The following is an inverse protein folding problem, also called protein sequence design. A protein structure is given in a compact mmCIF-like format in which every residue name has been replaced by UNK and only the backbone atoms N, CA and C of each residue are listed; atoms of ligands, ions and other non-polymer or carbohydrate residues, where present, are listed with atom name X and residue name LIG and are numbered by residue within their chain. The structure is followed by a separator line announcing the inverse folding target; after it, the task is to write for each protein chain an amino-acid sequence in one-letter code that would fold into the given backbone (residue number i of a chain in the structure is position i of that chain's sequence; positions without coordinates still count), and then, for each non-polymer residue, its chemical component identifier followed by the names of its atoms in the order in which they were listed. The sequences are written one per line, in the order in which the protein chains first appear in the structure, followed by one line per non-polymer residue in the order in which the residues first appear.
data_IF_630779356438
#
_entry.id   IF_630779356438
#
_cell.length_a   1.000
_cell.length_b   1.000
_cell.length_c   1.000
_cell.angle_alpha   90.00
_cell.angle_beta   90.00
_cell.angle_gamma   90.00
#
_symmetry.space_group_name_H-M   'P 1'
#
loop_
_entity.id
_entity.type
_entity.pdbx_description
1 polymer ?
#
# COMPACT_ATOMS: atom_id res chain seq x y z
N UNK A 1 -17.28 6.81 25.44
CA UNK A 1 -16.26 6.68 24.98
C UNK A 1 -16.82 6.58 23.26
N UNK A 2 -16.67 8.14 22.86
CA UNK A 2 -16.70 7.96 21.04
C UNK A 2 -15.54 7.24 21.02
N UNK A 3 -15.75 6.06 20.24
CA UNK A 3 -14.31 5.50 18.96
C UNK A 3 -14.09 6.18 18.16
N UNK A 4 -12.88 6.73 18.17
CA UNK A 4 -12.67 7.57 17.39
C UNK A 4 -11.98 6.41 15.89
N UNK A 5 -12.34 6.58 15.24
CA UNK A 5 -12.51 5.49 13.55
C UNK A 5 -10.63 5.04 13.63
N UNK A 6 -10.21 4.15 13.57
CA UNK A 6 -8.81 4.01 13.37
C UNK A 6 -8.30 4.82 12.07
N UNK A 7 -7.27 5.41 11.94
CA UNK A 7 -6.37 5.68 10.89
C UNK A 7 -5.94 4.95 10.22
N UNK A 8 -6.52 4.89 9.12
CA UNK A 8 -5.88 3.86 7.51
C UNK A 8 -4.71 3.14 7.57
N UNK A 9 -3.68 4.03 8.10
CA UNK A 9 -2.19 3.50 8.09
C UNK A 9 -2.16 2.31 9.32
N UNK A 10 -3.05 2.55 10.32
CA UNK A 10 -3.12 2.32 11.83
C UNK A 10 -3.87 0.84 11.87
N UNK A 11 -5.20 0.95 10.89
CA UNK A 11 -6.09 -0.36 10.50
C UNK A 11 -4.39 -1.73 9.28
N UNK A 12 -3.94 -0.80 8.97
CA UNK A 12 -3.11 -1.78 7.74
C UNK A 12 -2.22 -2.07 8.87
N UNK A 13 -1.51 -1.80 9.53
CA UNK A 13 -0.02 -2.20 10.63
C UNK A 13 -1.19 -3.08 11.70
N UNK A 14 -2.20 -3.11 11.80
CA UNK A 14 -2.68 -4.29 12.87
C UNK A 14 -2.74 -5.30 12.07
N UNK A 15 -3.24 -5.20 10.54
CA UNK A 15 -3.60 -6.16 9.57
C UNK A 15 -2.53 -7.32 9.62
N UNK A 16 -1.21 -6.41 9.12
CA UNK A 16 -0.17 -6.93 8.79
C UNK A 16 0.63 -7.43 10.15
N UNK A 17 0.29 -6.94 10.96
CA UNK A 17 1.10 -7.39 12.55
C UNK A 17 0.35 -9.20 13.02
N UNK A 18 -1.26 -9.05 12.72
CA UNK A 18 -2.24 -10.26 12.99
C UNK A 18 -1.69 -11.27 12.10
N UNK A 19 -1.21 -10.94 10.65
CA UNK A 19 -0.96 -11.99 9.69
C UNK A 19 0.58 -12.46 10.05
N UNK A 20 1.56 -12.33 11.41
CA UNK A 20 2.44 -12.01 11.69
C UNK A 20 3.96 -11.58 10.64
N UNK A 21 3.34 -11.00 9.98
CA UNK A 21 4.63 -10.38 8.73
C UNK A 21 5.85 -9.92 9.63
N UNK A 22 6.88 -9.46 9.25
CA UNK A 22 8.07 -9.34 9.64
C UNK A 22 7.84 -7.37 10.25
N UNK A 23 8.47 -7.25 11.09
CA UNK A 23 8.62 -5.25 11.03
C UNK A 23 8.62 -5.03 9.93
N UNK A 24 9.58 -5.51 9.33
CA UNK A 24 10.55 -5.02 7.83
C UNK A 24 9.44 -4.93 6.42
N UNK A 25 8.58 -5.98 6.45
CA UNK A 25 7.52 -6.13 5.73
C UNK A 25 6.54 -4.93 5.80
N UNK A 26 5.47 -5.08 7.51
CA UNK A 26 5.26 -3.64 7.92
C UNK A 26 5.87 -2.23 7.46
N UNK A 27 7.12 -2.31 7.56
CA UNK A 27 7.53 -1.01 6.47
C UNK A 27 7.25 -0.83 5.06
N UNK A 28 7.88 -1.95 4.48
CA UNK A 28 7.40 -1.90 3.16
C UNK A 28 6.06 -1.84 2.78
N UNK A 29 5.11 -2.43 3.10
CA UNK A 29 3.75 -2.41 2.81
C UNK A 29 3.17 -0.63 3.28
N UNK A 30 3.48 -0.08 4.10
CA UNK A 30 2.84 1.05 4.65
C UNK A 30 3.69 2.35 3.41
N UNK A 31 4.93 2.05 3.32
CA UNK A 31 5.44 2.59 2.07
C UNK A 31 5.03 2.79 0.90
N UNK A 32 4.90 1.13 0.41
CA UNK A 32 3.52 1.60 -0.91
C UNK A 32 2.44 2.14 -0.73
N UNK A 33 1.89 1.80 -0.03
CA UNK A 33 0.74 2.64 0.59
C UNK A 33 0.93 3.73 0.27
N UNK A 34 1.59 4.17 1.08
CA UNK A 34 1.89 5.95 0.97
C UNK A 34 1.79 6.37 -0.41
N UNK A 35 3.05 6.08 -1.05
CA UNK A 35 2.73 6.17 -2.63
C UNK A 35 1.62 6.13 -3.22
N UNK A 36 1.46 4.85 -3.38
CA UNK A 36 -0.19 4.61 -3.95
C UNK A 36 -1.19 6.14 -3.67
N UNK A 37 -1.33 6.65 -1.94
CA UNK A 37 -2.62 7.36 -2.35
C UNK A 37 -1.59 8.89 -2.57
N UNK A 38 -0.56 9.11 -2.65
CA UNK A 38 0.24 10.45 -3.01
C UNK A 38 0.14 10.36 -4.70
N UNK A 39 0.40 9.39 -5.79
CA UNK A 39 -0.05 8.88 -6.94
C UNK A 39 -0.99 9.23 -7.42
N UNK A 40 -2.02 8.85 -6.35
CA UNK A 40 -3.65 9.39 -6.34
C UNK A 40 -4.53 10.55 -5.82
N UNK A 41 -3.06 11.47 -5.79
CA UNK A 41 -3.56 12.46 -5.07
C UNK A 41 -4.51 12.62 -3.81
N UNK A 42 -3.83 11.75 -3.26
CA UNK A 42 -4.51 11.61 -1.59
C UNK A 42 -6.01 11.45 -2.02
N UNK A 43 -6.33 10.38 -3.02
CA UNK A 43 -7.63 9.86 -2.93
C UNK A 43 -7.88 8.84 -1.60
N UNK A 44 -8.78 8.57 -0.72
CA UNK A 44 -9.30 7.00 -0.49
C UNK A 44 -8.92 5.99 -0.81
N UNK A 45 -8.57 5.40 -0.47
CA UNK A 45 -8.43 3.70 -1.19
C UNK A 45 -9.75 2.96 -1.31
N UNK A 46 -11.05 3.54 -0.64
CA UNK A 46 -12.13 3.11 -0.36
C UNK A 46 -12.30 3.64 -1.63
N UNK A 47 -11.94 4.05 -2.14
CA UNK A 47 -13.06 5.13 -3.54
C UNK A 47 -11.92 4.74 -5.25
N UNK A 48 -10.70 3.10 -4.68
CA UNK A 48 -10.02 3.19 -6.11
C UNK A 48 -10.26 2.17 -6.10
N UNK A 49 -10.26 1.34 -7.50
CA UNK A 49 -10.77 0.28 -7.52
C UNK A 49 -9.32 -0.81 -8.55
N UNK A 50 -9.67 -1.61 -9.05
CA UNK A 50 -8.43 -2.70 -10.07
C UNK A 50 -7.33 -1.75 -10.90
N UNK A 51 -8.24 -0.69 -11.12
CA UNK A 51 -7.52 0.68 -12.37
C UNK A 51 -7.09 1.19 -12.16
N UNK A 52 -7.11 2.14 -10.85
CA UNK A 52 -6.22 2.77 -9.87
C UNK A 52 -4.96 1.84 -9.56
N UNK A 53 -5.14 0.64 -9.14
CA UNK A 53 -4.13 -0.08 -8.69
C UNK A 53 -2.95 -0.58 -9.82
N UNK A 54 -3.61 -1.01 -11.13
CA UNK A 54 -3.18 -1.38 -12.58
C UNK A 54 -2.32 0.02 -12.98
N UNK A 55 -3.37 1.17 -12.79
CA UNK A 55 -2.48 2.41 -13.12
C UNK A 55 -1.30 3.22 -11.99
N UNK A 56 -1.45 2.44 -11.04
CA UNK A 56 -0.36 2.96 -10.19
C UNK A 56 1.02 1.35 -10.76
N UNK A 57 0.45 0.48 -10.91
CA UNK A 57 1.56 -1.10 -11.07
C UNK A 57 2.57 -0.08 -12.51
N UNK A 58 1.59 -0.06 -13.23
CA UNK A 58 2.12 0.30 -14.69
C UNK A 58 3.04 1.71 -14.72
N UNK A 59 2.55 2.82 -13.80
CA UNK A 59 3.84 3.85 -13.64
C UNK A 59 4.91 3.65 -12.49
N UNK A 60 5.23 2.42 -11.55
CA UNK A 60 6.00 1.95 -11.02
C UNK A 60 7.17 1.07 -12.14
N UNK A 61 6.63 0.62 -12.71
CA UNK A 61 7.00 -0.40 -13.74
C UNK A 61 8.14 0.37 -15.03
N UNK A 62 7.28 1.82 -15.64
CA UNK A 62 8.04 2.57 -16.36
C UNK A 62 8.99 3.26 -16.04
N UNK A 63 8.32 4.30 -15.26
CA UNK A 63 9.19 5.73 -14.61
C UNK A 63 9.96 5.59 -13.20
N UNK A 64 9.58 4.71 -12.29
CA UNK A 64 10.78 4.92 -11.09
C UNK A 64 11.93 3.45 -11.55
N UNK A 65 11.55 2.76 -12.84
CA UNK A 65 12.67 1.46 -12.94
C UNK A 65 12.83 0.27 -11.87
N UNK A 66 11.91 0.07 -10.89
CA UNK A 66 11.64 -0.46 -10.00
C UNK A 66 12.00 -1.67 -10.78
N UNK A 67 13.28 -2.99 -10.14
CA UNK A 67 13.38 -3.84 -10.62
C UNK A 67 12.52 -4.89 -10.37
N UNK A 68 12.29 -5.92 -11.17
CA UNK A 68 10.98 -6.67 -11.03
C UNK A 68 10.89 -7.83 -9.51
N UNK A 69 11.80 -7.56 -8.85
CA UNK A 69 12.14 -7.91 -7.68
C UNK A 69 10.94 -7.64 -6.27
N UNK A 70 11.32 -6.20 -6.70
CA UNK A 70 10.08 -4.81 -6.11
C UNK A 70 8.79 -4.96 -6.34
N UNK A 71 8.30 -5.13 -7.58
CA UNK A 71 6.91 -5.38 -8.49
C UNK A 71 6.65 -6.90 -7.42
N UNK A 72 7.54 -7.88 -7.40
CA UNK A 72 6.99 -9.16 -6.93
C UNK A 72 6.51 -8.84 -4.89
N UNK A 73 7.12 -8.43 -4.46
CA UNK A 73 7.03 -7.64 -3.13
C UNK A 73 5.45 -7.24 -3.42
N UNK A 74 5.51 -6.39 -4.36
CA UNK A 74 3.87 -5.39 -3.98
C UNK A 74 3.00 -6.90 -4.77
N UNK A 75 2.93 -7.49 -5.35
CA UNK A 75 2.54 -9.24 -5.76
C UNK A 75 2.73 -10.57 -4.88
N UNK A 76 2.57 -10.71 -4.02
CA UNK A 76 2.92 -11.52 -3.41
C UNK A 76 2.61 -11.49 -1.80
N UNK A 77 1.31 -10.29 -1.78
CA UNK A 77 0.91 -9.76 -0.56
C UNK A 77 -0.47 -10.60 0.29
#
# INVERSE_FOLDING_TARGET
MEQRPKKLLDQVRNAIRLKHYSYRTEQTYIYWLRCYIMFHNIRHPQEMGSVEIETFLTHLAVEEKVAASTQNQTFSA
#
